data_IF_735355743874
#
_entry.id   IF_735355743874
#
_cell.length_a   1.000
_cell.length_b   1.000
_cell.length_c   1.000
_cell.angle_alpha   90.00
_cell.angle_beta   90.00
_cell.angle_gamma   90.00
#
_symmetry.space_group_name_H-M   'P 1'
#
loop_
_entity.id
_entity.type
_entity.pdbx_description
1 polymer ?
#
# COMPACT_ATOMS: atom_id res chain seq x y z
N UNK A 1 15.14 -25.83 -7.76
CA UNK A 1 14.38 -24.74 -8.03
C UNK A 1 13.03 -24.69 -6.92
N UNK A 2 13.39 -23.37 -6.19
CA UNK A 2 12.55 -23.01 -4.96
C UNK A 2 11.15 -22.71 -5.48
N UNK A 3 9.97 -23.74 -4.84
CA UNK A 3 8.81 -23.42 -5.83
C UNK A 3 8.23 -22.24 -5.33
N UNK A 4 9.09 -21.25 -4.25
CA UNK A 4 8.49 -20.04 -3.57
C UNK A 4 8.24 -18.88 -4.49
N UNK A 5 9.27 -19.27 -5.69
CA UNK A 5 10.06 -18.36 -6.64
C UNK A 5 9.15 -18.55 -8.04
N UNK A 6 8.75 -17.40 -8.67
CA UNK A 6 8.06 -17.45 -10.01
C UNK A 6 9.06 -16.75 -10.56
N UNK A 7 9.70 -17.88 -11.74
CA UNK A 7 11.02 -17.63 -12.56
C UNK A 7 10.42 -16.93 -13.71
N UNK A 8 10.89 -15.71 -14.36
CA UNK A 8 10.49 -14.53 -15.28
C UNK A 8 11.49 -14.99 -16.46
N UNK A 9 11.31 -15.60 -17.52
CA UNK A 9 12.00 -16.53 -18.21
C UNK A 9 11.58 -16.05 -20.23
N UNK A 10 10.56 -15.45 -20.06
CA UNK A 10 9.51 -15.69 -21.39
C UNK A 10 9.06 -14.32 -21.07
N UNK A 11 8.96 -13.34 -22.09
CA UNK A 11 7.55 -12.57 -22.24
C UNK A 11 6.40 -12.83 -21.68
N UNK A 12 5.65 -14.12 -21.98
CA UNK A 12 4.75 -14.59 -21.18
C UNK A 12 4.91 -14.48 -19.54
N UNK A 13 6.28 -14.84 -19.49
CA UNK A 13 5.95 -14.75 -17.76
C UNK A 13 5.69 -13.20 -17.41
N UNK A 14 6.38 -12.13 -17.94
CA UNK A 14 6.38 -10.68 -17.42
C UNK A 14 4.67 -10.52 -17.63
N UNK A 15 4.07 -10.43 -18.34
CA UNK A 15 2.64 -10.71 -19.05
C UNK A 15 2.13 -10.82 -17.64
N UNK A 16 2.02 -12.30 -17.59
CA UNK A 16 1.05 -12.94 -15.99
C UNK A 16 1.63 -12.19 -14.97
N UNK A 17 3.13 -11.84 -14.36
CA UNK A 17 3.38 -11.40 -13.27
C UNK A 17 2.88 -10.04 -13.46
N UNK A 18 2.40 -9.02 -14.07
CA UNK A 18 2.35 -7.83 -13.87
C UNK A 18 0.74 -7.85 -13.83
N UNK A 19 0.08 -8.96 -14.96
CA UNK A 19 -0.83 -8.67 -14.42
C UNK A 19 -1.56 -8.81 -12.98
N UNK A 20 -0.90 -10.15 -12.73
CA UNK A 20 -1.06 -10.36 -11.15
C UNK A 20 -0.77 -9.56 -10.56
N UNK A 21 -0.09 -8.01 -10.44
CA UNK A 21 -0.32 -7.16 -9.79
C UNK A 21 -1.28 -6.26 -10.01
N UNK A 22 -1.61 -5.99 -11.34
CA UNK A 22 -2.49 -4.68 -11.69
C UNK A 22 -3.74 -4.97 -11.02
N UNK A 23 -4.41 -6.22 -10.92
CA UNK A 23 -5.98 -6.46 -10.42
C UNK A 23 -5.65 -6.38 -9.25
N UNK A 24 -4.64 -6.75 -8.23
CA UNK A 24 -5.01 -6.67 -6.68
C UNK A 24 -5.20 -4.98 -6.95
N UNK A 25 -3.98 -4.53 -7.43
CA UNK A 25 -3.93 -2.71 -7.56
C UNK A 25 -4.80 -1.68 -7.54
N UNK A 26 -5.94 -2.58 -8.84
CA UNK A 26 -6.80 -1.97 -9.21
C UNK A 26 -8.04 -1.81 -7.80
N UNK A 27 -8.02 -2.84 -7.45
CA UNK A 27 -8.95 -3.19 -6.66
C UNK A 27 -8.76 -2.31 -5.50
N UNK A 28 -7.71 -2.35 -4.77
CA UNK A 28 -7.48 -1.64 -3.69
C UNK A 28 -7.36 -0.08 -3.89
N UNK A 29 -6.91 0.30 -5.07
CA UNK A 29 -7.04 1.60 -5.36
C UNK A 29 -9.02 2.13 -5.38
N UNK A 30 -9.35 1.24 -5.61
CA UNK A 30 -10.90 2.18 -6.06
C UNK A 30 -11.38 1.71 -4.44
N UNK A 31 -10.94 0.59 -3.92
CA UNK A 31 -11.55 0.47 -2.22
C UNK A 31 -10.74 1.99 -1.74
N UNK A 32 -9.51 1.89 -1.70
CA UNK A 32 -8.63 3.38 -1.33
C UNK A 32 -9.84 4.66 -0.89
N UNK A 33 -9.94 5.18 -2.42
CA UNK A 33 -11.12 6.29 -3.15
C UNK A 33 -12.09 5.93 -2.13
N UNK A 34 -12.81 5.30 -2.04
CA UNK A 34 -14.46 4.80 -1.66
C UNK A 34 -14.04 5.11 -0.47
N UNK A 35 -13.02 5.20 0.42
CA UNK A 35 -12.36 5.14 2.23
C UNK A 35 -12.20 6.73 2.82
N UNK A 36 -11.34 7.23 1.36
CA UNK A 36 -11.03 8.53 1.01
C UNK A 36 -12.66 9.38 1.00
N UNK A 37 -13.21 8.76 0.33
CA UNK A 37 -14.72 9.46 0.24
C UNK A 37 -15.80 9.61 1.56
N UNK A 38 -15.62 8.32 2.21
CA UNK A 38 -16.23 8.70 3.48
C UNK A 38 -15.52 9.60 4.47
N UNK A 39 -14.10 9.55 4.29
CA UNK A 39 -13.57 10.79 5.29
C UNK A 39 -14.11 11.66 5.07
N UNK A 40 -14.22 12.25 3.78
CA UNK A 40 -14.43 13.54 3.24
C UNK A 40 -15.91 13.74 3.53
N UNK A 41 -17.10 12.87 3.41
CA UNK A 41 -18.05 12.94 4.21
C UNK A 41 -18.44 13.71 5.39
N UNK A 42 -17.68 12.98 6.02
CA UNK A 42 -17.49 12.72 7.62
C UNK A 42 -16.67 14.59 7.47
N UNK A 43 -15.93 15.08 7.08
CA UNK A 43 -15.81 15.96 7.15
C UNK A 43 -16.25 17.22 6.94
N UNK A 44 -17.10 16.90 5.80
CA UNK A 44 -18.00 18.27 4.96
C UNK A 44 -19.13 18.15 5.74
N UNK A 45 -19.88 17.04 6.48
CA UNK A 45 -21.12 16.94 7.34
C UNK A 45 -20.75 17.35 8.77
N UNK A 46 -19.78 17.31 9.22
CA UNK A 46 -19.41 18.28 10.21
C UNK A 46 -18.45 19.34 10.50
N UNK A 47 -18.68 20.32 9.12
CA UNK A 47 -18.12 21.10 9.07
C UNK A 47 -16.95 21.86 9.44
N UNK A 48 -15.58 20.17 9.38
CA UNK A 48 -14.44 20.37 9.97
C UNK A 48 -13.16 21.33 9.44
N UNK A 49 -13.74 21.88 8.21
CA UNK A 49 -12.93 22.98 7.12
C UNK A 49 -13.01 24.43 7.78
N UNK A 50 -14.67 24.66 7.95
CA UNK A 50 -14.48 25.73 9.11
C UNK A 50 -14.53 26.10 10.12
N UNK A 51 -14.37 24.98 10.96
CA UNK A 51 -13.88 24.49 12.41
C UNK A 51 -12.93 23.74 12.67
N UNK A 52 -11.56 23.66 12.47
CA UNK A 52 -10.14 22.67 12.08
C UNK A 52 -10.23 22.51 13.57
N UNK A 53 -10.19 23.42 14.68
CA UNK A 53 -10.05 23.24 15.99
C UNK A 53 -11.39 22.49 17.09
N UNK A 54 -11.97 22.04 16.15
CA UNK A 54 -13.10 21.40 16.69
C UNK A 54 -12.19 20.22 17.56
N UNK A 55 -13.36 19.67 18.35
CA UNK A 55 -13.02 18.33 19.04
C UNK A 55 -13.88 17.45 18.34
N UNK A 56 -13.27 16.57 17.68
CA UNK A 56 -14.16 15.08 17.38
C UNK A 56 -13.97 13.51 18.50
N UNK A 57 -14.80 12.92 18.53
CA UNK A 57 -14.05 11.47 18.88
C UNK A 57 -13.62 10.54 18.70
N UNK A 58 -12.20 9.95 19.28
CA UNK A 58 -10.90 9.38 18.75
C UNK A 58 -11.24 8.59 18.30
N UNK A 59 -12.17 7.76 18.11
CA UNK A 59 -12.91 6.62 17.17
C UNK A 59 -13.14 7.27 15.44
N UNK A 60 -13.77 8.24 15.61
CA UNK A 60 -13.80 8.86 13.85
C UNK A 60 -12.06 8.77 13.66
N UNK A 61 -11.14 9.50 13.83
CA UNK A 61 -9.87 9.01 13.70
C UNK A 61 -9.46 7.84 13.28
N UNK A 62 -9.26 7.14 14.60
CA UNK A 62 -8.74 5.84 14.57
C UNK A 62 -9.48 4.78 13.53
N UNK A 63 -11.28 5.38 13.50
CA UNK A 63 -11.80 4.21 11.84
C UNK A 63 -11.20 4.63 10.93
N UNK A 64 -11.05 5.79 10.90
CA UNK A 64 -10.94 6.62 9.57
C UNK A 64 -9.30 6.12 9.08
N UNK A 65 -8.37 6.01 9.96
CA UNK A 65 -7.26 6.06 9.60
C UNK A 65 -6.79 4.06 9.44
N UNK A 66 -7.67 3.44 10.08
CA UNK A 66 -7.40 2.03 10.08
C UNK A 66 -8.01 1.51 8.69
N UNK A 67 -9.23 2.04 8.37
CA UNK A 67 -9.69 1.89 6.81
C UNK A 67 -8.78 2.30 5.91
N UNK A 68 -7.83 3.37 5.78
CA UNK A 68 -6.97 4.09 4.76
C UNK A 68 -5.49 3.40 4.72
N UNK A 69 -5.54 3.44 6.10
CA UNK A 69 -4.20 2.81 6.17
C UNK A 69 -3.86 0.79 5.88
N UNK A 70 -4.40 0.61 6.25
CA UNK A 70 -5.28 -1.14 5.73
C UNK A 70 -4.84 -1.04 4.23
N UNK A 71 -5.78 -0.36 3.57
CA UNK A 71 -5.61 -0.16 2.31
C UNK A 71 -4.01 0.48 1.47
N UNK A 72 -3.93 1.12 2.11
CA UNK A 72 -2.50 1.85 1.85
C UNK A 72 -1.06 0.75 1.92
N UNK A 73 -1.59 0.24 3.38
CA UNK A 73 -0.03 -0.73 3.10
C UNK A 73 -0.37 -2.19 2.11
N UNK A 74 -1.41 -2.56 1.87
CA UNK A 74 -1.82 -3.36 1.16
C UNK A 74 -1.12 -3.12 -0.44
N UNK A 75 -1.24 -1.25 -1.01
CA UNK A 75 -0.60 -0.88 -2.19
C UNK A 75 0.96 -0.67 -2.06
N UNK A 76 0.90 -0.68 -0.40
CA UNK A 76 2.69 -0.26 -0.57
C UNK A 76 3.29 -1.56 -0.79
N UNK A 77 2.65 -2.74 -0.55
CA UNK A 77 3.52 -4.43 -0.93
C UNK A 77 3.19 -4.52 -2.44
N UNK A 78 1.81 -4.00 -3.14
CA UNK A 78 1.99 -4.01 -4.52
C UNK A 78 3.30 -3.41 -5.20
N UNK A 79 2.94 -2.25 -4.65
CA UNK A 79 4.27 -1.47 -5.62
C UNK A 79 5.43 -1.86 -5.17
N UNK A 80 5.88 -1.84 -4.02
CA UNK A 80 7.07 -1.45 -3.27
C UNK A 80 8.11 -2.50 -2.60
N UNK A 81 7.56 -4.13 -2.28
CA UNK A 81 8.05 -4.98 -1.42
C UNK A 81 9.73 -5.52 -1.81
N UNK A 82 10.19 -5.13 -1.32
CA UNK A 82 11.51 -5.89 -1.65
C UNK A 82 12.09 -6.81 -1.01
N UNK A 83 11.06 -7.40 -0.14
CA UNK A 83 11.21 -8.90 0.51
C UNK A 83 11.73 -9.60 -0.39
N UNK A 84 12.12 -10.94 0.23
CA UNK A 84 12.29 -12.34 -0.20
C UNK A 84 11.40 -13.01 -0.65
N UNK A 85 10.91 -13.21 -2.02
CA UNK A 85 9.96 -14.16 -2.40
C UNK A 85 8.61 -13.28 -2.58
N UNK A 86 9.19 -12.15 -2.45
CA UNK A 86 7.33 -11.17 -2.69
C UNK A 86 7.47 -10.79 -3.98
N UNK A 87 5.91 -10.43 -4.30
CA UNK A 87 5.90 -9.73 -5.54
C UNK A 87 5.82 -8.21 -5.69
N UNK A 88 6.48 -7.67 -6.25
CA UNK A 88 5.89 -6.07 -6.42
C UNK A 88 6.53 -5.07 -7.75
N UNK A 89 5.92 -4.02 -8.17
CA UNK A 89 6.13 -3.40 -9.03
C UNK A 89 7.46 -3.20 -9.44
N UNK A 90 7.90 -2.59 -7.86
CA UNK A 90 9.41 -2.52 -7.86
C UNK A 90 10.35 -3.45 -8.59
N UNK A 91 10.35 -4.45 -8.12
CA UNK A 91 10.80 -6.00 -8.27
C UNK A 91 10.41 -6.25 -9.39
N UNK A 92 9.35 -6.28 -10.71
CA UNK A 92 9.37 -6.39 -11.40
C UNK A 92 10.14 -5.58 -12.78
N UNK A 93 10.37 -3.99 -12.45
CA UNK A 93 10.74 -2.88 -13.15
C UNK A 93 12.39 -3.98 -13.08
N UNK A 94 12.88 -4.02 -12.17
CA UNK A 94 14.34 -4.23 -11.40
C UNK A 94 14.33 -5.53 -12.42
N UNK A 95 13.66 -6.39 -12.71
CA UNK A 95 13.87 -7.76 -13.42
C UNK A 95 13.80 -7.32 -14.89
N UNK A 96 12.92 -6.54 -15.24
CA UNK A 96 12.70 -6.59 -16.68
C UNK A 96 13.94 -5.83 -17.31
N UNK A 97 14.89 -4.65 -16.53
CA UNK A 97 15.94 -4.04 -16.77
C UNK A 97 16.82 -5.21 -17.20
N UNK A 98 16.92 -5.54 -16.34
CA UNK A 98 18.14 -7.29 -16.79
C UNK A 98 17.67 -7.70 -17.68
N UNK A 99 16.60 -8.08 -18.33
CA UNK A 99 16.84 -9.20 -19.27
C UNK A 99 16.46 -7.99 -20.31
N UNK A 100 17.27 -8.15 -21.34
CA UNK A 100 17.58 -7.11 -22.45
C UNK A 100 16.10 -7.23 -23.71
N UNK A 101 15.48 -8.38 -23.45
CA UNK A 101 14.79 -8.65 -24.68
C UNK A 101 13.24 -8.24 -24.12
N UNK A 102 13.09 -7.61 -22.86
CA UNK A 102 12.03 -7.28 -22.14
C UNK A 102 12.23 -5.69 -21.87
N UNK A 103 13.92 -5.51 -21.89
CA UNK A 103 13.86 -4.17 -21.27
C UNK A 103 14.31 -2.93 -22.83
N UNK A 104 13.96 -3.41 -24.12
CA UNK A 104 13.63 -2.45 -25.27
C UNK A 104 12.11 -2.71 -25.40
N UNK A 105 11.54 -3.13 -24.39
CA UNK A 105 10.02 -3.22 -24.52
C UNK A 105 9.30 -1.90 -23.98
N UNK A 106 9.61 -2.11 -22.25
CA UNK A 106 9.15 -1.65 -21.78
C UNK A 106 9.68 0.09 -21.80
N UNK A 107 8.81 1.13 -21.94
CA UNK A 107 8.82 2.62 -21.77
C UNK A 107 9.95 2.64 -20.79
N UNK A 108 10.96 3.73 -20.68
CA UNK A 108 11.35 4.55 -19.31
C UNK A 108 10.52 4.93 -18.19
N UNK A 109 10.91 4.90 -17.60
CA UNK A 109 10.45 5.14 -15.92
C UNK A 109 11.06 7.22 -16.65
N UNK A 110 9.91 7.76 -16.08
CA UNK A 110 10.45 9.48 -16.07
C UNK A 110 10.86 9.64 -14.32
N UNK A 111 11.57 10.52 -13.96
CA UNK A 111 12.26 10.76 -12.82
C UNK A 111 11.57 10.70 -11.59
N UNK A 112 10.30 11.70 -11.54
CA UNK A 112 9.41 11.58 -10.88
C UNK A 112 8.72 10.19 -10.52
N UNK A 113 8.52 9.18 -11.49
CA UNK A 113 7.90 7.63 -11.08
C UNK A 113 9.07 6.74 -10.60
N UNK A 114 10.29 7.19 -11.07
CA UNK A 114 11.67 6.66 -10.44
C UNK A 114 11.53 6.64 -9.46
N UNK A 115 11.79 8.31 -8.77
CA UNK A 115 11.67 8.41 -7.65
C UNK A 115 10.96 7.88 -6.15
N UNK A 116 9.14 8.08 -7.00
CA UNK A 116 8.24 7.40 -6.20
C UNK A 116 8.46 6.28 -6.00
N UNK A 117 8.41 5.52 -6.81
CA UNK A 117 9.41 3.81 -6.58
C UNK A 117 10.24 2.98 -6.07
N UNK A 118 11.27 4.30 -5.70
CA UNK A 118 12.60 4.00 -4.79
C UNK A 118 11.78 4.34 -3.32
N UNK A 119 11.16 5.50 -3.27
CA UNK A 119 10.28 5.38 -1.38
C UNK A 119 9.04 4.78 -1.03
N UNK A 120 8.41 4.00 -1.88
CA UNK A 120 7.39 3.45 -1.72
C UNK A 120 8.03 2.11 -1.13
N UNK A 121 9.07 1.54 -0.78
CA UNK A 121 9.77 0.69 -0.39
C UNK A 121 9.81 1.30 1.59
N UNK A 122 10.30 2.55 1.48
CA UNK A 122 11.13 3.25 2.77
C UNK A 122 9.17 2.95 3.10
N UNK A 123 8.59 3.77 2.65
CA UNK A 123 7.25 4.13 3.23
C UNK A 123 6.60 2.79 3.55
N UNK A 124 6.59 1.43 3.08
CA UNK A 124 6.27 0.37 3.39
C UNK A 124 6.70 0.41 4.83
N UNK A 125 7.94 0.38 4.68
CA UNK A 125 8.75 -0.71 5.74
C UNK A 125 8.86 0.36 7.05
N UNK A 126 8.40 1.83 7.10
CA UNK A 126 7.65 2.70 8.13
C UNK A 126 6.35 2.41 9.19
N UNK A 127 5.44 2.02 7.50
CA UNK A 127 4.05 2.13 8.04
C UNK A 127 3.80 0.78 8.32
N UNK A 128 4.64 -0.22 8.42
CA UNK A 128 4.62 -1.78 8.78
C UNK A 128 5.22 -2.01 10.15
N UNK A 129 5.75 -1.38 10.69
CA UNK A 129 6.37 -1.64 11.57
C UNK A 129 7.05 -1.15 12.67
N UNK A 130 7.44 -1.14 13.92
CA UNK A 130 7.17 -0.13 14.90
C UNK A 130 9.00 0.39 14.74
N UNK A 131 9.69 1.69 14.19
CA UNK A 131 10.76 2.22 14.24
C UNK A 131 11.38 2.29 15.61
N UNK A 132 12.63 2.16 16.11
CA UNK A 132 13.45 2.93 17.18
C UNK A 132 13.50 4.18 17.62
N UNK A 133 13.95 4.72 15.90
CA UNK A 133 13.63 6.15 15.72
C UNK A 133 12.11 7.30 16.58
N UNK A 134 10.75 6.21 16.64
CA UNK A 134 9.61 6.88 17.20
C UNK A 134 10.45 6.75 18.90
N UNK A 135 10.78 5.76 19.34
CA UNK A 135 11.18 5.47 20.94
C UNK A 135 12.64 6.58 21.34
N UNK A 136 13.31 7.08 20.25
CA UNK A 136 14.47 8.31 20.29
C UNK A 136 13.71 9.64 20.36
N UNK A 137 12.83 9.20 19.10
CA UNK A 137 12.01 10.99 19.38
C UNK A 137 11.55 11.45 20.69
N UNK A 138 10.61 10.27 21.23
CA UNK A 138 9.67 10.24 22.42
C UNK A 138 10.87 10.24 23.42
N UNK A 139 12.05 10.07 23.44
CA UNK A 139 13.11 10.29 24.57
C UNK A 139 13.38 11.73 24.26
N UNK A 140 13.59 12.08 22.99
CA UNK A 140 14.18 13.88 22.95
C UNK A 140 13.63 14.32 23.26
N UNK A 141 11.77 14.35 23.25
CA UNK A 141 10.53 15.34 23.82
C UNK A 141 10.28 15.18 25.29
N UNK A 142 10.83 13.89 26.07
CA UNK A 142 10.55 13.70 27.29
C UNK A 142 11.95 13.33 27.85
N UNK A 143 13.30 13.89 28.60
CA UNK A 143 14.14 12.98 28.70
C UNK A 143 13.39 11.93 30.17
N UNK A 144 12.09 12.53 31.02
CA UNK A 144 12.19 12.03 32.37
C UNK A 144 11.86 10.43 31.75
N UNK A 145 11.40 10.14 30.68
CA UNK A 145 11.03 8.68 30.02
C UNK A 145 11.91 7.80 30.94
N UNK A 146 13.13 8.16 30.70
CA UNK A 146 14.70 7.08 31.00
C UNK A 146 14.71 7.29 32.90
N UNK A 147 14.17 7.74 33.55
CA UNK A 147 14.29 8.45 34.84
C UNK A 147 13.12 7.25 35.34
N UNK A 148 13.45 6.76 36.47
CA UNK A 148 12.64 5.64 37.64
C UNK A 148 11.70 6.94 38.27
N UNK A 149 10.60 6.07 38.47
CA UNK A 149 10.00 5.12 38.77
C UNK A 149 9.72 4.15 37.22
N UNK A 150 9.51 3.32 36.68
CA UNK A 150 9.21 2.35 35.90
C UNK A 150 7.81 1.59 36.32
N UNK A 151 7.30 2.04 37.69
CA UNK A 151 6.58 1.29 37.55
C UNK A 151 5.31 2.25 39.09
N UNK A 152 4.20 2.30 38.84
CA UNK A 152 3.21 2.17 37.58
C UNK A 152 3.52 2.26 36.45
N UNK A 153 4.12 2.48 34.73
CA UNK A 153 3.64 2.84 34.24
C UNK A 153 2.48 3.70 33.26
N UNK A 154 2.33 4.61 33.22
CA UNK A 154 0.73 5.60 32.46
C UNK A 154 0.71 5.00 30.99
N UNK A 155 -0.84 5.13 30.44
CA UNK A 155 -1.20 4.68 29.43
C UNK A 155 -2.02 6.06 28.95
N UNK A 156 -1.69 6.52 27.83
CA UNK A 156 -2.16 7.65 27.18
C UNK A 156 -3.74 6.71 26.59
N UNK A 157 -4.64 7.50 27.12
CA UNK A 157 -6.38 6.70 26.06
C UNK A 157 -6.93 8.66 25.77
N UNK A 158 -6.97 8.73 24.50
CA UNK A 158 -8.00 9.81 24.27
C UNK A 158 -9.10 9.59 23.59
N UNK A 159 -10.26 9.70 24.42
CA UNK A 159 -11.75 9.71 24.25
C UNK A 159 -12.08 10.41 23.05
N UNK A 160 -10.97 11.60 23.11
CA UNK A 160 -11.28 12.95 21.88
C UNK A 160 -10.00 13.54 21.43
N UNK A 161 -10.19 13.61 20.09
CA UNK A 161 -9.16 14.59 19.62
C UNK A 161 -9.24 15.58 19.01
N UNK A 162 -8.38 16.52 18.30
CA UNK A 162 -8.51 17.93 17.57
C UNK A 162 -9.16 17.54 16.44
N UNK A 163 -9.84 18.06 15.77
CA UNK A 163 -10.35 17.83 14.13
C UNK A 163 -9.38 17.87 13.10
N UNK A 164 -7.82 18.56 13.27
CA UNK A 164 -7.16 18.11 12.84
C UNK A 164 -6.33 17.18 12.25
N UNK A 165 -6.55 16.34 13.62
CA UNK A 165 -5.77 14.92 13.14
C UNK A 165 -6.57 14.07 11.61
N UNK A 166 -8.17 14.54 12.13
CA UNK A 166 -8.63 13.95 10.38
C UNK A 166 -8.44 14.41 9.27
N UNK A 167 -8.13 15.58 8.98
CA UNK A 167 -7.44 16.56 8.51
C UNK A 167 -6.74 16.23 8.00
N UNK A 168 -5.68 16.44 8.53
CA UNK A 168 -4.18 15.74 7.99
C UNK A 168 -4.36 14.87 7.33
N UNK A 169 -4.78 13.76 8.34
CA UNK A 169 -5.02 12.44 7.57
C UNK A 169 -5.59 11.98 6.32
N UNK A 170 -6.76 13.32 6.18
CA UNK A 170 -7.14 13.05 5.01
C UNK A 170 -6.41 13.59 3.82
N UNK A 171 -5.82 14.85 4.37
CA UNK A 171 -4.46 15.21 2.85
C UNK A 171 -3.51 14.43 2.51
N UNK A 172 -3.04 13.76 4.17
CA UNK A 172 -2.16 12.65 3.63
C UNK A 172 -2.15 11.84 2.31
N UNK A 173 -4.02 11.35 2.78
CA UNK A 173 -4.44 10.26 2.43
C UNK A 173 -4.59 10.55 0.76
N UNK A 174 -5.28 12.11 0.47
CA UNK A 174 -5.21 12.47 -0.93
C UNK A 174 -3.66 12.61 -2.04
N UNK A 175 -2.67 13.18 -1.28
CA UNK A 175 -1.61 12.72 -1.79
C UNK A 175 -1.10 11.39 -2.30
N UNK A 176 -1.48 10.22 -1.26
CA UNK A 176 -1.03 8.93 -1.23
C UNK A 176 -1.92 8.12 -2.67
N UNK A 177 -3.29 8.73 -2.68
CA UNK A 177 -3.92 8.38 -3.58
C UNK A 177 -3.42 8.55 -4.93
N UNK A 178 -2.91 9.78 -5.53
CA UNK A 178 -2.73 10.45 -6.39
C UNK A 178 -1.03 9.88 -6.69
N UNK A 179 0.03 9.70 -5.82
CA UNK A 179 1.03 8.49 -5.84
C UNK A 179 0.83 7.08 -6.34
N UNK A 180 -0.23 7.00 -5.95
CA UNK A 180 -0.39 5.42 -6.17
C UNK A 180 -1.24 5.41 -7.30
N UNK A 181 -1.85 6.47 -7.92
CA UNK A 181 -2.70 6.20 -9.33
C UNK A 181 -1.78 6.43 -10.20
N UNK A 182 -0.50 7.34 -10.01
CA UNK A 182 0.40 7.37 -10.95
C UNK A 182 1.27 6.22 -11.16
N UNK A 183 1.49 5.53 -10.06
CA UNK A 183 2.37 4.03 -9.87
C UNK A 183 1.11 2.58 -11.21
N UNK A 184 -0.27 3.23 -10.79
CA UNK A 184 -0.81 1.92 -11.11
C UNK A 184 -0.92 2.20 -12.94
N UNK A 185 -0.98 3.62 -13.14
CA UNK A 185 -0.96 4.01 -14.84
C UNK A 185 0.35 3.44 -15.39
N UNK A 186 1.02 3.77 -14.89
CA UNK A 186 2.56 3.36 -15.16
C UNK A 186 2.13 1.61 -15.41
N UNK A 187 2.26 0.93 -14.50
CA UNK A 187 2.28 -0.39 -14.80
C UNK A 187 0.96 -0.88 -16.06
N UNK A 188 -0.07 -0.18 -15.99
CA UNK A 188 -0.56 0.10 -16.98
C UNK A 188 -0.02 0.29 -18.59
N UNK A 189 0.71 1.14 -18.72
CA UNK A 189 1.77 1.67 -20.00
C UNK A 189 2.64 0.40 -19.98
N UNK A 190 2.85 -0.30 -19.34
CA UNK A 190 4.33 -1.31 -18.87
C UNK A 190 3.35 -2.81 -19.78
N UNK A 191 2.51 -2.69 -19.49
CA UNK A 191 1.33 -3.91 -19.56
C UNK A 191 1.35 -3.68 -21.10
N UNK A 192 0.44 -2.52 -21.61
CA UNK A 192 0.41 -2.65 -23.43
C UNK A 192 1.22 -2.39 -23.86
N UNK A 193 2.57 -1.98 -23.42
CA UNK A 193 3.98 -2.45 -24.51
C UNK A 193 4.50 -3.98 -24.44
N UNK A 194 3.85 -4.43 -23.51
CA UNK A 194 4.30 -6.23 -23.68
C UNK A 194 2.99 -6.62 -24.25
N UNK A 195 1.49 -6.60 -24.28
CA UNK A 195 0.97 -7.17 -25.15
C UNK A 195 0.41 -6.63 -26.59
N UNK A 196 1.38 -5.07 -26.74
CA UNK A 196 1.10 -4.38 -28.08
C UNK A 196 -0.18 -4.07 -28.32
N UNK A 197 -0.98 -3.88 -27.57
CA UNK A 197 -2.32 -3.02 -27.44
C UNK A 197 -2.74 -2.54 -26.19
N UNK A 198 -3.88 -1.80 -26.08
CA UNK A 198 -4.17 -1.11 -24.65
C UNK A 198 -5.29 -1.88 -23.89
N UNK A 199 -4.66 -1.91 -22.42
CA UNK A 199 -5.40 -3.24 -22.06
C UNK A 199 -7.05 -2.89 -21.75
N UNK A 200 -7.73 -3.51 -21.94
CA UNK A 200 -9.23 -3.48 -21.43
C UNK A 200 -9.65 -3.91 -19.92
N UNK A 201 -9.82 -3.53 -19.07
CA UNK A 201 -10.27 -4.17 -17.59
C UNK A 201 -12.03 -4.06 -17.90
N UNK A 202 -12.52 -5.74 -17.64
CA UNK A 202 -13.64 -5.61 -17.69
C UNK A 202 -13.59 -6.91 -16.49
N UNK A 203 -14.66 -5.53 -15.74
CA UNK A 203 -15.13 -5.84 -13.97
C UNK A 203 -16.22 -7.40 -14.54
N UNK A 204 -16.38 -8.13 -14.00
CA UNK A 204 -16.86 -9.30 -13.98
C UNK A 204 -17.72 -9.71 -12.96
N UNK A 205 -19.08 -9.81 -12.50
CA UNK A 205 -19.33 -10.36 -11.36
C UNK A 205 -19.71 -11.61 -11.78
N UNK A 206 -18.14 -12.49 -10.69
CA UNK A 206 -18.63 -13.99 -10.45
C UNK A 206 -19.85 -14.91 -10.26
N UNK A 207 -20.58 -13.75 -9.24
CA UNK A 207 -21.34 -13.95 -8.17
C UNK A 207 -21.14 -14.40 -6.76
N UNK A 208 -21.96 -15.01 -6.13
CA UNK A 208 -21.65 -15.20 -4.49
C UNK A 208 -20.40 -15.66 -4.59
N UNK A 209 -19.20 -14.92 -3.89
CA UNK A 209 -18.08 -15.76 -3.49
C UNK A 209 -18.29 -16.64 -2.28
N UNK A 210 -17.65 -18.19 -3.09
CA UNK A 210 -17.71 -19.23 -1.99
C UNK A 210 -16.33 -19.46 -1.11
N UNK A 211 -16.48 -20.19 -0.13
CA UNK A 211 -14.84 -20.49 0.89
C UNK A 211 -14.51 -21.19 -0.33
N UNK A 212 -14.65 -21.97 -1.37
CA UNK A 212 -13.61 -22.84 -2.41
C UNK A 212 -12.58 -21.40 -3.06
N UNK A 213 -12.59 -20.32 -2.96
CA UNK A 213 -11.49 -19.60 -3.21
C UNK A 213 -10.20 -19.75 -1.98
N UNK A 214 -10.58 -20.15 -0.51
CA UNK A 214 -9.64 -20.36 0.26
C UNK A 214 -8.34 -21.42 -0.25
N UNK A 215 -8.94 -22.27 -1.29
CA UNK A 215 -7.32 -22.85 -1.77
C UNK A 215 -6.50 -22.51 -1.91
N UNK A 216 -6.27 -21.05 -2.70
CA UNK A 216 -5.67 -20.53 -3.19
C UNK A 216 -4.89 -20.03 -1.99
N UNK A 217 -5.26 -19.35 -1.49
CA UNK A 217 -3.97 -18.77 -0.30
C UNK A 217 -3.71 -20.13 0.67
N UNK A 218 -4.86 -21.41 1.10
CA UNK A 218 -4.18 -22.36 1.54
C UNK A 218 -2.92 -23.10 0.85
N UNK A 219 -2.84 -23.06 -0.17
CA UNK A 219 -2.01 -24.07 -0.88
C UNK A 219 -0.48 -22.74 -1.02
N UNK A 220 -1.27 -21.08 -1.27
CA UNK A 220 0.14 -20.63 -0.98
C UNK A 220 0.64 -20.71 0.44
N UNK A 221 0.06 -20.80 1.66
CA UNK A 221 1.31 -20.68 2.99
C UNK A 221 1.60 -22.43 2.92
N UNK A 222 0.86 -23.37 2.71
CA UNK A 222 1.83 -24.75 2.58
C UNK A 222 3.13 -24.43 1.39
N UNK A 223 3.14 -23.96 0.41
CA UNK A 223 4.41 -23.45 -0.46
C UNK A 223 5.52 -22.88 0.95
N UNK A 224 4.72 -22.05 1.28
CA UNK A 224 5.69 -21.17 2.15
C UNK A 224 5.74 -21.84 3.71
N UNK A 225 5.25 -22.86 4.06
CA UNK A 225 6.25 -23.47 5.17
C UNK A 225 7.11 -24.96 4.78
N UNK A 226 6.95 -24.97 3.32
CA UNK A 226 7.73 -26.06 2.75
C UNK A 226 7.08 -27.40 3.18
N UNK A 227 5.75 -27.53 3.52
CA UNK A 227 4.52 -28.48 3.79
C UNK A 227 4.10 -28.81 2.11
N UNK A 228 4.13 -30.22 2.01
CA UNK A 228 3.86 -30.66 0.06
C UNK A 228 2.83 -30.64 0.18
#
# INVERSE_FOLDING_TARGET
>A
MSKKAFNLKSKNDYIVYLRHLIIPSYKSLSLYKKYLAQVEEIIENKKLNERPNSIISNDIYEESKAKLLFVANHLLNIYGDHSNFAMSYKKFREKAKKDKSISLILPNLDEETKSNLNNLNSMRNWGSHIPESLLISQIELNPGLLSPPFNPFTVAIFENCSAQWLLSLYEESLRNAELYQKIHTQMMLDYSALIEEFPVLIPVDPGVRTLDDLQIPATSWNIQQGNK
#
